data_IF_469843017367
#
_entry.id   IF_469843017367
#
_cell.length_a   1.000
_cell.length_b   1.000
_cell.length_c   1.000
_cell.angle_alpha   90.00
_cell.angle_beta   90.00
_cell.angle_gamma   90.00
#
_symmetry.space_group_name_H-M   'P 1'
#
loop_
_entity.id
_entity.type
_entity.pdbx_description
1 polymer ?
#
# COMPACT_ATOMS: atom_id res chain seq x y z
N UNK A 1 11.36 -25.26 -53.22
CA UNK A 1 10.52 -24.38 -52.58
C UNK A 1 10.59 -22.97 -52.06
N UNK A 2 9.62 -22.35 -53.39
CA UNK A 2 9.23 -20.75 -53.60
C UNK A 2 10.23 -19.77 -52.13
N UNK A 3 11.17 -19.34 -51.85
CA UNK A 3 11.84 -18.32 -51.08
C UNK A 3 11.33 -17.20 -51.14
N UNK A 4 9.94 -16.66 -52.23
CA UNK A 4 9.59 -15.38 -51.87
C UNK A 4 8.19 -15.85 -51.02
N UNK A 5 7.51 -17.05 -51.02
CA UNK A 5 6.37 -17.13 -49.96
C UNK A 5 7.23 -17.25 -48.62
N UNK A 6 8.21 -17.37 -48.20
CA UNK A 6 9.13 -17.54 -46.71
C UNK A 6 8.76 -16.03 -46.37
N UNK A 7 9.20 -15.02 -46.92
CA UNK A 7 9.34 -13.74 -46.94
C UNK A 7 8.39 -13.01 -46.83
N UNK A 8 7.16 -13.56 -47.72
CA UNK A 8 5.53 -12.88 -47.43
C UNK A 8 5.24 -13.05 -45.97
N UNK A 9 5.53 -14.29 -45.45
CA UNK A 9 5.08 -15.15 -44.06
C UNK A 9 5.49 -14.80 -43.12
N UNK A 10 6.97 -14.16 -42.99
CA UNK A 10 8.01 -13.39 -41.60
C UNK A 10 7.38 -12.08 -41.69
N UNK A 11 7.31 -11.62 -42.76
CA UNK A 11 6.46 -9.81 -43.35
C UNK A 11 5.19 -9.71 -42.48
N UNK A 12 4.15 -10.56 -42.56
CA UNK A 12 3.02 -10.67 -42.42
C UNK A 12 2.86 -11.18 -40.75
N UNK A 13 4.04 -11.87 -40.23
CA UNK A 13 4.46 -12.25 -38.83
C UNK A 13 4.56 -10.86 -38.34
N UNK A 14 5.77 -10.52 -38.75
CA UNK A 14 6.25 -9.25 -37.79
C UNK A 14 4.97 -7.76 -37.85
N UNK A 15 4.36 -8.25 -38.72
CA UNK A 15 3.49 -6.80 -39.32
C UNK A 15 2.62 -6.92 -38.30
N UNK A 16 1.93 -8.36 -38.04
CA UNK A 16 0.62 -8.76 -36.49
C UNK A 16 1.05 -8.92 -35.48
N UNK A 17 2.73 -9.32 -35.00
CA UNK A 17 3.43 -8.88 -33.86
C UNK A 17 3.06 -7.46 -33.51
N UNK A 18 3.79 -6.71 -34.16
CA UNK A 18 4.28 -4.90 -33.83
C UNK A 18 2.94 -4.48 -34.20
N UNK A 19 1.74 -4.77 -34.94
CA UNK A 19 0.12 -4.22 -34.78
C UNK A 19 -0.29 -4.69 -33.24
N UNK A 20 -0.32 -5.52 -33.12
CA UNK A 20 -0.53 -6.69 -31.28
C UNK A 20 0.00 -5.22 -30.38
N UNK A 21 1.36 -5.37 -30.67
CA UNK A 21 2.32 -4.50 -29.48
C UNK A 21 1.89 -3.20 -29.47
N UNK A 22 1.27 -2.54 -30.61
CA UNK A 22 0.76 -0.98 -30.79
C UNK A 22 -0.18 -0.88 -30.32
N UNK A 23 -1.30 -2.11 -30.61
CA UNK A 23 -2.78 -2.44 -29.58
C UNK A 23 -2.92 -2.60 -28.36
N UNK A 24 -1.76 -3.18 -28.13
CA UNK A 24 -1.70 -2.99 -26.60
C UNK A 24 -1.15 -1.90 -25.79
N UNK A 25 -0.35 -0.89 -26.51
CA UNK A 25 0.26 -0.26 -25.87
C UNK A 25 -0.90 1.58 -25.91
N UNK A 26 -2.01 1.62 -26.91
CA UNK A 26 -3.05 2.79 -27.45
C UNK A 26 -4.35 2.05 -26.15
N UNK A 27 -4.18 0.99 -26.00
CA UNK A 27 -5.16 0.31 -25.25
C UNK A 27 -4.56 0.95 -24.14
N UNK A 28 -3.26 0.36 -23.28
CA UNK A 28 -3.35 0.88 -21.89
C UNK A 28 -3.30 2.36 -21.83
N UNK A 29 -2.71 3.25 -22.59
CA UNK A 29 -2.79 4.34 -22.75
C UNK A 29 -4.09 5.01 -22.49
N UNK A 30 -4.67 4.50 -23.67
CA UNK A 30 -6.59 5.10 -24.03
C UNK A 30 -7.13 4.88 -21.96
N UNK A 31 -6.95 3.59 -21.73
CA UNK A 31 -7.18 3.49 -19.83
C UNK A 31 -6.75 4.57 -19.74
N UNK A 32 -5.22 5.01 -18.91
CA UNK A 32 -4.71 5.20 -18.32
C UNK A 32 -4.88 7.23 -18.39
N UNK A 33 -5.37 7.52 -19.92
CA UNK A 33 -5.84 8.59 -19.97
C UNK A 33 -7.42 9.00 -19.42
N UNK A 34 -8.32 7.83 -19.40
CA UNK A 34 -9.68 7.52 -19.12
C UNK A 34 -9.88 7.44 -17.47
N UNK A 35 -8.88 7.03 -16.88
CA UNK A 35 -8.75 7.03 -15.51
C UNK A 35 -8.31 8.31 -14.96
N UNK A 36 -7.56 8.95 -15.68
CA UNK A 36 -6.83 10.48 -14.98
C UNK A 36 -8.31 11.67 -15.36
N UNK A 37 -8.80 11.64 -16.47
CA UNK A 37 -10.19 12.30 -16.63
C UNK A 37 -11.51 11.90 -15.36
N UNK A 38 -11.77 10.98 -15.13
CA UNK A 38 -12.36 10.59 -13.95
C UNK A 38 -12.07 11.14 -13.05
N UNK A 39 -10.79 10.60 -12.79
CA UNK A 39 -10.39 11.16 -11.31
C UNK A 39 -10.37 12.84 -11.43
N UNK A 40 -9.98 13.55 -12.37
CA UNK A 40 -9.86 15.03 -12.44
C UNK A 40 -11.54 15.46 -12.32
N UNK A 41 -12.46 14.81 -13.39
CA UNK A 41 -13.98 14.88 -12.71
C UNK A 41 -14.44 14.95 -11.32
N UNK A 42 -13.69 13.60 -11.19
CA UNK A 42 -14.76 13.31 -9.50
C UNK A 42 -15.63 12.15 -9.87
N UNK A 43 -15.41 11.89 -11.39
CA UNK A 43 -16.70 10.69 -11.25
C UNK A 43 -15.96 9.26 -11.07
N UNK A 44 -16.16 8.98 -9.95
CA UNK A 44 -16.02 7.58 -9.46
C UNK A 44 -16.70 6.44 -10.00
N UNK A 45 -17.62 7.17 -10.54
CA UNK A 45 -18.78 5.55 -10.88
C UNK A 45 -18.10 5.41 -12.44
N UNK A 46 -17.66 6.24 -13.07
CA UNK A 46 -17.04 5.41 -13.91
C UNK A 46 -15.54 5.23 -14.17
N UNK A 47 -14.89 5.63 -12.81
CA UNK A 47 -13.19 4.24 -12.50
C UNK A 47 -14.17 2.93 -12.52
N UNK A 48 -15.47 3.16 -11.43
CA UNK A 48 -15.67 1.63 -11.60
C UNK A 48 -16.42 1.08 -13.02
N UNK A 49 -16.85 1.60 -14.24
CA UNK A 49 -17.12 1.36 -15.61
C UNK A 49 -15.48 1.10 -16.20
N UNK A 50 -14.68 1.58 -15.97
CA UNK A 50 -12.88 2.05 -16.72
C UNK A 50 -12.43 0.21 -16.18
N UNK A 51 -12.49 0.16 -14.71
CA UNK A 51 -12.03 -1.28 -13.74
C UNK A 51 -12.75 -2.56 -14.58
N UNK A 52 -14.20 -1.89 -14.96
CA UNK A 52 -14.78 -3.59 -15.01
C UNK A 52 -14.49 -3.92 -16.89
N UNK A 53 -14.41 -2.74 -17.03
CA UNK A 53 -13.91 -3.00 -19.13
C UNK A 53 -12.85 -3.24 -19.31
N UNK A 54 -11.44 -2.73 -18.21
CA UNK A 54 -10.25 -3.46 -18.42
C UNK A 54 -10.33 -4.78 -17.71
N UNK A 55 -10.83 -5.32 -16.54
CA UNK A 55 -10.98 -6.60 -16.13
C UNK A 55 -11.43 -7.18 -17.38
N UNK A 56 -12.81 -7.29 -18.16
CA UNK A 56 -13.17 -7.83 -19.46
C UNK A 56 -11.90 -8.03 -20.68
N UNK A 57 -11.66 -6.88 -20.62
CA UNK A 57 -10.58 -6.66 -21.83
C UNK A 57 -9.25 -7.67 -21.82
N UNK A 58 -9.10 -8.63 -20.12
CA UNK A 58 -8.27 -8.85 -20.31
C UNK A 58 -8.01 -10.24 -20.79
N UNK A 59 -6.53 -10.88 -21.08
CA UNK A 59 -6.70 -12.34 -21.84
C UNK A 59 -6.64 -12.77 -21.23
N UNK A 60 -7.02 -14.67 -21.73
CA UNK A 60 -7.15 -15.44 -20.76
C UNK A 60 -5.63 -16.05 -20.54
N UNK A 61 -5.01 -15.60 -21.71
CA UNK A 61 -3.39 -16.12 -21.80
C UNK A 61 -3.00 -15.58 -20.39
N UNK A 62 -2.09 -16.34 -19.43
CA UNK A 62 -1.33 -15.60 -18.33
C UNK A 62 -0.38 -14.77 -18.88
N UNK A 63 0.46 -15.04 -19.58
CA UNK A 63 1.54 -13.97 -19.71
C UNK A 63 1.13 -13.02 -20.35
N UNK A 64 0.25 -12.81 -21.53
CA UNK A 64 -0.62 -11.41 -22.33
C UNK A 64 -1.11 -11.13 -21.17
N UNK A 65 -1.89 -11.64 -19.98
CA UNK A 65 -2.82 -11.29 -18.98
C UNK A 65 -1.32 -9.86 -18.40
N UNK A 66 -0.19 -10.56 -17.66
CA UNK A 66 0.46 -10.12 -17.01
C UNK A 66 1.41 -8.83 -17.65
N UNK A 67 1.52 -8.93 -19.31
CA UNK A 67 1.57 -7.51 -19.99
C UNK A 67 0.89 -6.54 -19.86
N UNK A 68 -0.49 -7.08 -20.48
CA UNK A 68 -1.42 -6.11 -20.34
C UNK A 68 -1.71 -4.99 -18.89
N UNK A 69 -1.54 -5.71 -17.79
CA UNK A 69 -1.57 -5.08 -16.56
C UNK A 69 -0.21 -4.43 -15.88
N UNK A 70 0.59 -4.60 -16.62
CA UNK A 70 2.23 -4.30 -16.49
C UNK A 70 1.82 -3.08 -17.72
N UNK A 71 1.33 -2.92 -18.36
CA UNK A 71 1.74 -2.04 -19.29
C UNK A 71 0.87 -0.92 -19.10
N UNK A 72 -0.43 -0.71 -18.37
CA UNK A 72 -1.26 -0.28 -17.73
C UNK A 72 -0.28 0.40 -16.60
N UNK A 73 0.33 -0.64 -15.57
CA UNK A 73 0.71 0.25 -13.93
C UNK A 73 1.78 0.55 -14.62
N UNK A 74 3.14 0.84 -15.49
CA UNK A 74 4.34 1.61 -15.98
C UNK A 74 3.68 3.09 -16.21
N UNK A 75 2.60 2.97 -16.95
CA UNK A 75 1.60 4.67 -16.85
C UNK A 75 1.30 5.22 -15.61
N UNK A 76 1.19 4.38 -14.42
CA UNK A 76 1.64 4.98 -13.36
C UNK A 76 2.40 6.05 -12.90
N UNK A 77 3.05 5.33 -13.68
CA UNK A 77 4.61 6.26 -12.93
C UNK A 77 4.80 7.29 -13.50
N UNK A 78 4.27 8.31 -14.66
CA UNK A 78 4.53 9.04 -15.16
C UNK A 78 2.67 10.02 -15.25
N UNK A 79 1.97 9.88 -13.92
CA UNK A 79 1.06 10.56 -13.47
C UNK A 79 1.65 11.20 -12.69
N UNK A 80 1.23 12.51 -12.48
CA UNK A 80 1.31 13.72 -11.64
C UNK A 80 0.68 13.98 -10.27
N UNK A 81 -0.32 13.19 -10.63
CA UNK A 81 -1.77 13.01 -9.38
C UNK A 81 -1.12 11.79 -8.94
N UNK A 82 -1.17 11.90 -7.57
CA UNK A 82 -1.42 10.49 -6.69
C UNK A 82 -2.59 9.84 -6.70
N UNK A 83 -3.82 10.36 -6.49
CA UNK A 83 -4.59 9.54 -6.79
C UNK A 83 -5.03 9.27 -8.07
N UNK A 84 -4.43 9.46 -9.27
CA UNK A 84 -4.39 8.83 -10.67
C UNK A 84 -3.36 7.88 -10.46
N UNK A 85 -2.05 8.09 -10.21
CA UNK A 85 -1.64 6.91 -10.11
C UNK A 85 -2.05 5.81 -9.38
N UNK A 86 -2.41 5.67 -7.66
CA UNK A 86 -3.37 4.96 -7.20
C UNK A 86 -4.45 4.31 -7.58
N UNK A 87 -5.02 5.06 -8.65
CA UNK A 87 -6.38 4.19 -9.23
C UNK A 87 -6.00 3.44 -10.34
N UNK A 88 -4.79 4.36 -10.87
CA UNK A 88 -3.91 3.12 -12.18
C UNK A 88 -3.52 1.75 -11.86
N UNK A 89 -3.11 1.85 -10.29
CA UNK A 89 -2.76 0.96 -9.99
C UNK A 89 -3.37 -0.32 -9.34
N UNK A 90 -4.46 -0.13 -8.94
CA UNK A 90 -5.46 -1.14 -8.21
C UNK A 90 -6.22 -1.08 -9.60
N UNK A 91 -6.48 -0.58 -10.78
CA UNK A 91 -7.59 -1.13 -11.97
C UNK A 91 -6.49 -1.77 -12.89
N UNK A 92 -5.06 -2.00 -12.57
CA UNK A 92 -4.21 -2.61 -13.14
C UNK A 92 -3.70 -3.77 -12.06
N UNK A 93 -4.43 -4.16 -10.98
CA UNK A 93 -4.65 -4.99 -10.15
C UNK A 93 -3.34 -5.57 -9.69
N UNK A 94 -2.66 -4.29 -8.82
CA UNK A 94 -1.29 -4.16 -8.90
C UNK A 94 -1.11 -3.48 -6.90
N UNK A 95 -2.05 -4.51 -6.03
CA UNK A 95 -2.81 -3.44 -4.84
C UNK A 95 -0.95 -3.58 -3.79
N UNK A 96 -0.19 -4.51 -4.08
CA UNK A 96 1.17 -4.57 -3.33
C UNK A 96 2.28 -2.91 -3.71
N UNK A 97 1.71 -2.28 -5.33
CA UNK A 97 2.66 -1.49 -5.76
C UNK A 97 2.06 -0.44 -5.03
N UNK A 98 0.77 -0.12 -4.87
CA UNK A 98 -0.19 0.39 -3.85
C UNK A 98 0.84 1.21 -2.55
N UNK A 99 0.41 -0.02 -1.85
CA UNK A 99 0.96 -0.34 -0.49
C UNK A 99 2.42 -0.36 -0.59
N UNK A 100 3.46 -0.17 -1.20
CA UNK A 100 4.37 0.60 -1.14
C UNK A 100 4.92 1.95 -1.98
N UNK A 101 3.78 2.47 -2.68
CA UNK A 101 3.69 3.91 -2.73
C UNK A 101 3.72 4.65 -1.84
N UNK A 102 2.28 4.37 -0.72
CA UNK A 102 2.18 4.84 0.55
C UNK A 102 3.72 4.84 1.58
N UNK A 103 4.10 3.80 1.67
CA UNK A 103 4.96 3.99 2.60
C UNK A 103 6.59 4.78 2.01
N UNK A 104 6.72 5.12 0.46
CA UNK A 104 7.55 5.80 0.05
C UNK A 104 7.03 7.30 0.46
N UNK A 105 5.97 7.59 0.43
CA UNK A 105 5.39 9.10 0.67
C UNK A 105 5.53 9.34 2.37
N UNK A 106 5.51 8.33 2.85
CA UNK A 106 5.07 8.84 4.56
C UNK A 106 6.59 8.80 4.64
N UNK A 107 7.96 8.24 3.92
CA UNK A 107 9.44 8.38 4.57
C UNK A 107 9.77 9.86 3.87
N UNK A 108 9.12 10.00 2.41
CA UNK A 108 9.45 11.50 1.84
C UNK A 108 8.69 12.70 2.48
N UNK A 109 7.67 12.59 3.12
CA UNK A 109 7.11 13.63 4.02
C UNK A 109 7.45 13.82 5.47
N UNK A 110 8.14 12.76 5.80
CA UNK A 110 8.99 13.20 7.57
C UNK A 110 9.93 14.32 7.31
N UNK A 111 10.39 14.51 5.61
CA UNK A 111 11.64 15.77 5.83
C UNK A 111 10.84 17.04 6.00
N UNK A 112 9.63 16.77 5.12
CA UNK A 112 8.60 18.13 4.60
C UNK A 112 7.65 18.36 6.38
N UNK A 113 7.92 17.30 7.06
CA UNK A 113 7.13 17.82 8.32
C UNK A 113 5.41 17.23 8.52
N UNK A 114 4.91 17.18 7.07
CA UNK A 114 3.78 16.78 6.49
C UNK A 114 3.34 15.40 6.98
N UNK A 115 3.80 14.82 7.37
CA UNK A 115 3.48 13.07 7.55
C UNK A 115 2.27 12.75 7.71
N UNK A 116 1.37 13.17 8.40
CA UNK A 116 0.20 13.40 9.13
C UNK A 116 -1.07 13.07 8.16
N UNK A 117 -0.78 14.62 7.57
CA UNK A 117 -1.64 15.22 6.70
C UNK A 117 -0.98 13.96 5.11
N UNK A 118 -0.13 13.72 4.68
CA UNK A 118 -0.33 13.00 3.73
C UNK A 118 -0.79 11.64 4.33
N UNK A 119 -0.22 10.98 4.93
CA UNK A 119 -1.13 9.64 5.21
C UNK A 119 -2.31 10.11 5.50
N UNK A 120 -3.18 10.86 5.78
CA UNK A 120 -4.61 10.81 5.86
C UNK A 120 -5.38 11.23 5.08
N UNK A 121 -4.60 11.77 4.15
CA UNK A 121 -5.05 12.38 2.36
C UNK A 121 -4.80 10.88 1.65
N UNK A 122 -3.43 10.24 1.65
CA UNK A 122 -3.35 8.94 0.70
C UNK A 122 -4.38 8.06 1.40
N UNK A 123 -4.28 7.68 2.63
CA UNK A 123 -5.51 6.70 3.04
C UNK A 123 -7.00 6.90 2.53
N UNK A 124 -7.50 8.25 2.70
CA UNK A 124 -8.79 8.65 2.25
C UNK A 124 -8.91 8.05 0.84
N UNK A 125 -8.11 8.51 0.00
CA UNK A 125 -7.80 8.43 -1.58
C UNK A 125 -8.23 6.72 -2.20
N UNK A 126 -7.18 6.05 -1.08
CA UNK A 126 -7.42 4.76 -1.18
C UNK A 126 -8.84 3.89 -0.86
N UNK A 127 -9.38 4.57 0.58
CA UNK A 127 -10.48 4.20 1.05
C UNK A 127 -11.68 4.26 -0.16
N UNK A 128 -11.53 5.91 -0.46
CA UNK A 128 -12.49 6.07 -1.49
C UNK A 128 -12.73 5.11 -2.91
N UNK A 129 -11.32 5.03 -3.47
CA UNK A 129 -11.24 4.10 -4.50
C UNK A 129 -11.68 2.85 -4.44
N UNK A 130 -11.30 2.20 -3.19
CA UNK A 130 -12.02 1.04 -2.90
C UNK A 130 -13.45 0.63 -2.34
N UNK A 131 -14.02 1.80 -2.28
CA UNK A 131 -15.36 1.81 -2.32
C UNK A 131 -16.17 1.62 -3.43
N UNK A 132 -15.85 2.12 -4.29
CA UNK A 132 -15.84 1.89 -5.83
C UNK A 132 -15.59 1.13 -7.03
N UNK A 133 -14.12 0.48 -6.19
CA UNK A 133 -13.67 -0.28 -7.09
C UNK A 133 -13.73 -2.02 -5.94
N UNK A 134 -12.95 -3.04 -6.69
CA UNK A 134 -13.35 -4.34 -6.24
C UNK A 134 -12.31 -4.43 -4.78
N UNK A 135 -13.13 -4.84 -3.92
CA UNK A 135 -12.33 -4.93 -2.06
C UNK A 135 -11.52 -5.98 -1.96
N UNK A 136 -11.76 -6.98 -3.24
CA UNK A 136 -10.70 -7.83 -2.57
C UNK A 136 -9.20 -7.57 -1.98
N UNK A 137 -8.82 -6.82 -2.87
CA UNK A 137 -7.51 -6.26 -3.20
C UNK A 137 -6.76 -5.26 -1.96
N UNK A 138 -7.86 -4.84 -1.07
CA UNK A 138 -7.73 -4.13 0.29
C UNK A 138 -6.50 -5.05 1.06
N UNK A 139 -6.84 -6.66 1.33
CA UNK A 139 -6.26 -7.22 2.08
C UNK A 139 -5.01 -6.75 1.58
N UNK A 140 -4.68 -7.11 0.52
CA UNK A 140 -3.14 -7.39 -0.40
C UNK A 140 -2.58 -6.10 0.14
N UNK A 141 -2.92 -5.05 -0.23
CA UNK A 141 -2.60 -3.85 -0.25
C UNK A 141 -2.15 -3.18 1.19
N UNK A 142 -2.82 -3.85 2.62
CA UNK A 142 -2.57 -3.80 3.80
C UNK A 142 -1.74 -4.45 4.03
N UNK A 143 -0.86 -5.73 3.76
CA UNK A 143 -0.52 -6.83 3.96
C UNK A 143 1.11 -5.78 3.25
N UNK A 144 1.08 -5.25 2.19
CA UNK A 144 2.37 -4.84 1.80
C UNK A 144 2.62 -3.50 2.42
N UNK A 145 1.74 -2.37 2.74
CA UNK A 145 1.72 -1.46 3.46
C UNK A 145 2.47 -1.96 4.48
N UNK A 146 1.88 -2.97 5.33
CA UNK A 146 2.69 -2.87 6.73
C UNK A 146 4.32 -4.01 6.21
N UNK A 147 4.37 -5.12 5.41
CA UNK A 147 5.77 -5.17 4.71
C UNK A 147 7.09 -4.01 4.86
N UNK A 148 6.34 -2.94 4.25
CA UNK A 148 7.11 -1.93 3.79
C UNK A 148 7.76 -1.17 5.27
N UNK A 149 6.42 -1.00 5.74
CA UNK A 149 6.71 -0.76 7.48
C UNK A 149 7.58 -1.55 8.06
N UNK A 150 7.63 -2.86 8.62
CA UNK A 150 8.22 -3.82 9.01
C UNK A 150 10.01 -3.79 8.45
N UNK A 151 9.95 -3.16 6.97
CA UNK A 151 11.60 -3.15 6.45
C UNK A 151 12.38 -1.83 7.33
N UNK A 152 11.54 -0.91 7.80
CA UNK A 152 11.83 0.43 8.08
C UNK A 152 12.60 -0.10 9.85
N UNK A 153 13.82 0.77 10.44
CA UNK A 153 14.29 0.72 11.50
C UNK A 153 12.93 0.86 12.97
N UNK A 154 13.26 0.46 13.35
CA UNK A 154 12.49 0.48 15.14
C UNK A 154 11.90 2.25 14.65
N UNK A 155 13.09 3.02 15.17
CA UNK A 155 13.22 4.70 14.87
C UNK A 155 12.59 4.95 14.22
N UNK A 156 12.69 4.74 12.87
CA UNK A 156 11.63 5.25 11.73
C UNK A 156 10.06 4.63 12.00
N UNK A 157 10.03 3.81 12.28
CA UNK A 157 8.43 3.07 12.14
C UNK A 157 7.83 3.95 13.70
N UNK A 158 8.79 4.31 14.32
CA UNK A 158 7.96 4.84 15.40
C UNK A 158 7.90 6.36 14.86
N UNK A 159 8.80 7.06 14.38
CA UNK A 159 8.51 8.57 13.92
C UNK A 159 7.54 8.81 12.73
N UNK A 160 7.05 8.08 12.07
CA UNK A 160 6.14 7.38 10.99
C UNK A 160 4.54 7.47 12.25
N UNK A 161 5.06 6.59 13.18
CA UNK A 161 3.34 6.37 14.22
C UNK A 161 3.06 7.56 15.38
N UNK A 162 4.01 8.05 15.58
CA UNK A 162 4.19 9.22 16.18
C UNK A 162 3.33 10.21 15.75
N UNK A 163 3.67 10.58 14.17
CA UNK A 163 3.30 11.66 13.60
C UNK A 163 1.56 11.62 12.71
N UNK A 164 1.37 10.06 12.75
CA UNK A 164 -0.05 9.72 12.50
C UNK A 164 -0.92 9.26 13.37
N UNK A 165 -0.55 8.63 14.73
CA UNK A 165 -1.51 8.36 15.53
C UNK A 165 -1.24 8.95 16.73
N UNK A 166 -2.22 8.95 18.07
CA UNK A 166 -1.93 9.89 18.99
C UNK A 166 -0.92 8.69 20.23
N UNK A 167 -0.69 9.60 20.87
CA UNK A 167 0.07 8.71 22.32
C UNK A 167 -0.82 7.17 22.58
N UNK A 168 -1.97 7.62 22.80
CA UNK A 168 -2.86 6.40 23.37
C UNK A 168 -2.98 5.67 22.90
N UNK A 169 -3.25 5.79 21.26
CA UNK A 169 -3.62 4.67 19.83
C UNK A 169 -2.02 3.87 20.26
N UNK A 170 -1.14 4.16 20.16
CA UNK A 170 0.00 3.69 20.41
C UNK A 170 0.49 2.96 21.31
N UNK A 171 -0.05 3.05 22.53
CA UNK A 171 0.14 2.42 23.66
C UNK A 171 -0.71 1.04 23.71
N UNK A 172 -1.87 1.40 22.85
CA UNK A 172 -2.77 0.46 22.97
C UNK A 172 -2.09 -0.94 21.71
N UNK A 173 -2.15 -0.36 20.68
CA UNK A 173 -1.72 -1.13 19.73
C UNK A 173 -0.55 -2.28 20.52
N UNK A 174 0.67 -1.15 20.77
CA UNK A 174 1.94 -2.05 21.12
C UNK A 174 1.21 -3.28 22.61
N UNK A 175 0.49 -3.02 23.61
CA UNK A 175 -0.14 -3.88 24.39
C UNK A 175 -0.79 -4.69 23.86
N UNK A 176 -1.76 -4.63 22.62
CA UNK A 176 -2.19 -5.98 21.99
C UNK A 176 -1.53 -6.67 21.69
N UNK A 177 0.04 -5.72 21.09
CA UNK A 177 0.55 -7.02 20.28
C UNK A 177 1.39 -8.18 21.26
N UNK A 178 2.03 -7.13 22.55
CA UNK A 178 1.65 -8.37 23.89
C UNK A 178 0.79 -9.43 24.18
N UNK A 179 -0.85 -8.86 24.27
CA UNK A 179 -1.74 -9.85 24.59
C UNK A 179 -1.79 -10.94 23.12
N UNK A 180 -1.72 -10.70 21.80
CA UNK A 180 -1.94 -11.46 21.40
C UNK A 180 -0.50 -12.76 20.95
N UNK A 181 0.56 -11.81 21.51
CA UNK A 181 1.64 -13.00 21.46
C UNK A 181 1.74 -13.55 22.49
N UNK A 182 1.06 -13.76 23.71
CA UNK A 182 0.72 -14.27 24.96
C UNK A 182 0.68 -15.98 24.80
N UNK A 183 1.49 -16.74 25.44
CA UNK A 183 1.70 -17.91 24.85
C UNK A 183 2.31 -18.64 24.20
N UNK A 184 2.71 -17.99 22.76
CA UNK A 184 3.04 -17.81 21.50
C UNK A 184 4.56 -18.01 21.72
N UNK A 185 5.08 -19.02 21.10
CA UNK A 185 6.94 -18.91 20.44
C UNK A 185 7.78 -18.03 20.26
N UNK A 186 6.75 -17.22 19.92
CA UNK A 186 7.13 -15.30 19.28
C UNK A 186 6.93 -14.61 20.47
N UNK A 187 6.35 -15.11 21.99
CA UNK A 187 6.03 -13.66 23.10
C UNK A 187 7.75 -13.08 23.23
N UNK A 188 8.48 -14.06 23.48
CA UNK A 188 9.66 -13.15 23.50
C UNK A 188 10.37 -11.99 22.94
N UNK A 189 10.25 -12.25 21.47
CA UNK A 189 11.00 -11.55 20.44
C UNK A 189 9.84 -10.29 20.30
N UNK A 190 7.93 -10.39 20.43
CA UNK A 190 7.58 -9.56 20.60
C UNK A 190 7.98 -8.33 21.96
N UNK A 191 7.93 -9.40 23.09
CA UNK A 191 8.82 -8.39 24.07
C UNK A 191 9.67 -7.52 24.03
N UNK A 192 10.53 -7.84 23.52
CA UNK A 192 11.88 -7.14 23.09
C UNK A 192 11.67 -6.35 21.93
N UNK A 193 10.80 -6.46 21.28
CA UNK A 193 10.47 -5.20 19.51
C UNK A 193 9.78 -4.15 20.97
N UNK A 194 8.74 -4.66 21.72
CA UNK A 194 7.77 -3.87 22.39
C UNK A 194 8.74 -2.59 23.35
N UNK A 195 9.84 -3.30 24.41
CA UNK A 195 10.48 -2.41 24.56
C UNK A 195 11.66 -1.71 23.86
N UNK A 196 12.03 -2.11 22.84
CA UNK A 196 13.07 -1.33 21.86
C UNK A 196 11.96 0.18 21.42
N UNK A 197 10.32 -0.17 21.23
CA UNK A 197 9.66 0.70 20.39
C UNK A 197 9.75 1.54 21.74
N UNK A 198 9.23 1.66 22.97
CA UNK A 198 9.11 2.04 24.24
C UNK A 198 10.52 2.80 24.18
N UNK A 199 11.58 2.50 24.00
CA UNK A 199 12.51 3.28 24.10
C UNK A 199 12.97 4.04 23.08
N UNK A 200 12.65 3.83 21.88
CA UNK A 200 12.29 5.07 20.90
C UNK A 200 11.41 6.01 21.18
N UNK A 201 10.06 6.02 22.09
CA UNK A 201 9.45 7.16 22.07
C UNK A 201 9.77 7.63 23.41
N UNK A 202 10.55 7.37 24.36
CA UNK A 202 11.29 7.80 25.11
C UNK A 202 11.75 8.82 25.11
N UNK A 203 12.55 8.99 24.07
CA UNK A 203 13.35 10.08 22.80
C UNK A 203 12.33 10.96 22.30
N UNK A 204 11.32 10.56 21.51
CA UNK A 204 10.46 10.97 20.75
C UNK A 204 9.73 11.97 21.42
N UNK A 205 8.56 11.60 22.35
CA UNK A 205 7.68 12.34 23.29
C UNK A 205 7.98 13.09 23.98
N UNK A 206 7.21 14.20 24.39
CA UNK A 206 7.14 15.65 24.99
C UNK A 206 6.81 14.00 26.43
N UNK A 207 7.13 14.28 27.84
CA UNK A 207 6.98 13.80 28.99
C UNK A 207 5.74 13.03 29.26
N UNK A 208 4.96 14.25 29.15
CA UNK A 208 3.39 14.30 28.87
C UNK A 208 2.94 13.43 28.23
N UNK A 209 3.22 13.11 26.93
CA UNK A 209 2.81 12.19 26.03
C UNK A 209 2.79 10.70 26.05
N UNK A 210 4.37 10.55 25.98
CA UNK A 210 5.09 9.66 26.91
C UNK A 210 4.06 9.26 27.59
N UNK A 211 3.66 9.47 29.37
CA UNK A 211 3.00 9.16 30.41
C UNK A 211 1.02 9.19 29.70
N UNK A 212 1.07 9.59 28.77
CA UNK A 212 -0.20 8.97 27.95
C UNK A 212 -0.04 7.30 27.19
N UNK A 213 0.91 7.26 26.69
CA UNK A 213 0.93 6.00 25.52
C UNK A 213 1.40 4.80 27.08
N UNK A 214 2.27 5.19 28.00
CA UNK A 214 2.28 4.37 29.31
C UNK A 214 1.01 3.95 30.18
N UNK A 215 0.11 4.96 29.98
CA UNK A 215 -1.13 4.50 30.67
C UNK A 215 -1.99 3.77 29.92
N UNK A 216 -1.87 4.14 28.78
CA UNK A 216 -2.82 3.70 27.83
C UNK A 216 -2.47 1.73 27.81
N UNK A 217 -1.12 1.41 27.19
CA UNK A 217 -0.72 0.29 27.05
C UNK A 217 -0.71 -0.20 28.61
N UNK A 218 -0.29 0.10 29.22
CA UNK A 218 -0.92 -0.70 31.15
C UNK A 218 -2.59 -0.89 31.22
N UNK A 219 -3.77 -0.39 31.00
CA UNK A 219 -4.39 -0.11 31.05
C UNK A 219 -5.19 -1.32 29.85
N UNK A 220 -4.97 -1.29 29.00
CA UNK A 220 -4.96 -2.20 28.02
C UNK A 220 -4.63 -3.89 28.05
N UNK A 221 -3.39 -3.92 28.94
CA UNK A 221 -2.76 -5.28 29.55
C UNK A 221 -3.68 -5.33 30.56
N UNK A 222 -3.77 -4.31 31.85
CA UNK A 222 -4.73 -4.71 32.73
C UNK A 222 -6.08 -5.54 32.61
N UNK A 223 -6.69 -4.59 31.29
CA UNK A 223 -8.07 -5.40 31.14
C UNK A 223 -8.18 -6.30 30.29
N UNK A 224 -7.44 -6.95 30.23
CA UNK A 224 -6.04 -8.68 29.53
C UNK A 224 -6.14 -9.49 30.27
N UNK A 225 -6.00 -9.21 31.64
CA UNK A 225 -5.50 -9.70 32.60
C UNK A 225 -3.82 -10.23 32.48
N UNK A 226 -3.21 -9.33 31.92
CA UNK A 226 -1.91 -9.25 31.46
C UNK A 226 -1.08 -8.70 32.73
N UNK A 227 -1.42 -8.33 33.63
CA UNK A 227 -0.94 -7.73 35.12
C UNK A 227 0.91 -8.22 34.87
N UNK A 228 0.57 -9.40 35.04
CA UNK A 228 1.50 -10.14 35.00
C UNK A 228 3.25 -9.78 33.82
N UNK A 229 2.91 -9.40 32.72
CA UNK A 229 3.79 -8.89 32.21
C UNK A 229 4.18 -7.59 31.94
N UNK A 230 3.78 -6.40 32.75
CA UNK A 230 3.83 -5.04 33.27
C UNK A 230 5.26 -5.16 33.97
N UNK A 231 6.10 -5.98 34.04
CA UNK A 231 6.82 -5.76 35.03
C UNK A 231 8.46 -6.22 33.91
N UNK A 232 8.39 -6.94 32.52
CA UNK A 232 9.25 -7.19 31.67
C UNK A 232 9.05 -6.13 30.82
N UNK A 233 8.48 -4.62 30.77
CA UNK A 233 8.24 -3.39 30.09
C UNK A 233 9.34 -2.29 30.78
N UNK A 234 10.25 -1.25 30.35
CA UNK A 234 11.18 -0.93 30.83
C UNK A 234 10.36 1.19 30.42
N UNK A 235 9.47 1.37 31.07
CA UNK A 235 9.16 2.61 30.83
C UNK A 235 9.94 3.97 31.63
#
# INVERSE_FOLDING_TARGET
MNFRKLYILSAFLLTVVVSACIRLGNDAQTVADSIAEAVESKDFNRLAEIDEAFRASLSDDQDTRREQRKALAELAGDADNDTVRIATLLIAQLPDACGELLVNRLIESRTEGNTKETFLSTLSTVQMLYSHLNSEDFVVFNQAYQKGIDRLSIDEQMKIYCAIASPEMIGEVMADDVIRSAETPQQQEVFTTVNQRISSLKSSYKPTEFERMKNAFGRTLLSAGGDQWLTAFEF
#
